data_IF_865520416784
#
_entry.id   IF_865520416784
#
_cell.length_a   1.000
_cell.length_b   1.000
_cell.length_c   1.000
_cell.angle_alpha   90.00
_cell.angle_beta   90.00
_cell.angle_gamma   90.00
#
_symmetry.space_group_name_H-M   'P 1'
#
loop_
_entity.id
_entity.type
_entity.pdbx_description
1 polymer ?
#
# COMPACT_ATOMS: atom_id res chain seq x y z
N UNK A 1 -6.92 27.80 -14.15
CA UNK A 1 -5.95 26.47 -15.21
C UNK A 1 -7.29 25.21 -15.13
N UNK A 2 -7.21 24.53 -16.29
CA UNK A 2 -7.38 23.32 -16.71
C UNK A 2 -6.70 22.74 -15.94
N UNK A 3 -7.28 21.35 -15.50
CA UNK A 3 -6.46 20.51 -14.36
C UNK A 3 -6.48 19.66 -15.74
N UNK A 4 -4.86 19.40 -16.04
CA UNK A 4 -4.14 18.58 -17.08
C UNK A 4 -4.06 17.19 -16.41
N UNK A 5 -3.94 16.11 -16.96
CA UNK A 5 -3.44 14.71 -16.71
C UNK A 5 -3.09 14.13 -17.70
N UNK A 6 -1.90 13.27 -17.03
CA UNK A 6 -1.15 12.59 -18.47
C UNK A 6 -1.73 11.36 -18.95
N UNK A 7 -1.87 11.19 -20.34
CA UNK A 7 -2.71 11.12 -21.48
C UNK A 7 -3.15 9.26 -21.09
N UNK A 8 -2.35 8.41 -20.62
CA UNK A 8 -2.31 7.16 -20.25
C UNK A 8 -3.14 7.11 -19.09
N UNK A 9 -3.22 7.98 -17.99
CA UNK A 9 -3.95 8.12 -16.69
C UNK A 9 -5.07 8.81 -17.16
N UNK A 10 -5.63 9.37 -17.94
CA UNK A 10 -7.08 10.07 -18.61
C UNK A 10 -7.59 8.68 -19.38
N UNK A 11 -6.89 8.12 -19.94
CA UNK A 11 -7.68 6.94 -21.19
C UNK A 11 -7.97 5.91 -19.87
N UNK A 12 -7.29 5.37 -19.01
CA UNK A 12 -7.09 4.71 -17.97
C UNK A 12 -8.74 4.77 -16.25
N UNK A 13 -8.84 6.27 -16.36
CA UNK A 13 -9.75 6.78 -15.70
C UNK A 13 -11.32 6.68 -16.17
N UNK A 14 -11.00 6.62 -17.74
CA UNK A 14 -12.61 6.45 -18.59
C UNK A 14 -12.59 4.62 -18.56
N UNK A 15 -12.25 3.88 -17.78
CA UNK A 15 -11.91 2.47 -17.92
C UNK A 15 -11.78 1.53 -18.92
N UNK A 16 -11.54 2.51 -20.01
CA UNK A 16 -11.11 1.95 -21.27
C UNK A 16 -9.91 0.76 -21.09
N UNK A 17 -9.38 0.84 -20.36
CA UNK A 17 -7.79 0.17 -20.44
C UNK A 17 -7.23 0.63 -19.23
N UNK A 18 -5.79 -0.41 -19.01
CA UNK A 18 -4.94 -0.07 -18.03
C UNK A 18 -4.25 0.84 -18.29
N UNK A 19 -3.08 1.83 -17.46
CA UNK A 19 -2.15 2.60 -18.05
C UNK A 19 -1.36 2.26 -18.70
N UNK A 20 -0.78 0.71 -18.70
CA UNK A 20 -0.07 0.32 -19.18
C UNK A 20 -0.35 0.00 -20.68
N UNK A 21 -1.65 -0.60 -20.69
CA UNK A 21 -1.95 -0.89 -21.72
C UNK A 21 -2.33 0.09 -22.87
N UNK A 22 -3.00 1.52 -22.30
CA UNK A 22 -2.68 2.80 -22.53
C UNK A 22 -1.64 3.44 -23.39
N UNK A 23 -0.59 2.79 -22.52
CA UNK A 23 1.07 3.47 -22.82
C UNK A 23 1.63 2.29 -24.47
N UNK A 24 0.80 1.56 -24.51
CA UNK A 24 1.19 0.44 -26.08
C UNK A 24 0.42 0.77 -26.38
N UNK A 25 -0.98 1.16 -26.15
CA UNK A 25 -2.01 2.25 -27.64
C UNK A 25 -1.11 3.40 -28.04
N UNK A 26 -0.86 3.92 -27.82
CA UNK A 26 -0.10 5.11 -27.45
C UNK A 26 1.19 4.95 -28.39
N UNK A 27 2.02 4.28 -28.15
CA UNK A 27 3.13 3.84 -28.85
C UNK A 27 2.54 2.62 -30.24
N UNK A 28 1.92 2.27 -30.46
CA UNK A 28 1.48 1.95 -31.37
C UNK A 28 0.70 3.05 -32.56
N UNK A 29 0.05 3.70 -31.95
CA UNK A 29 0.11 5.10 -32.35
C UNK A 29 -1.38 4.71 -32.92
N UNK A 30 -2.12 4.12 -32.00
CA UNK A 30 -3.89 4.05 -32.29
C UNK A 30 -4.22 5.36 -31.36
N UNK A 31 -3.71 6.37 -31.20
CA UNK A 31 -4.41 7.26 -30.05
C UNK A 31 -4.09 8.62 -31.02
N UNK A 32 -4.79 9.45 -30.91
CA UNK A 32 -5.35 10.54 -31.72
C UNK A 32 -5.42 11.82 -30.45
N UNK A 33 -4.80 12.77 -30.47
CA UNK A 33 -5.72 13.84 -29.38
C UNK A 33 -5.40 15.11 -30.35
N UNK A 34 -6.93 15.52 -30.68
CA UNK A 34 -6.97 16.97 -30.99
C UNK A 34 -6.65 16.52 -32.71
N UNK A 35 -6.77 15.44 -33.35
CA UNK A 35 -6.70 14.81 -34.50
C UNK A 35 -4.64 14.70 -35.23
N UNK A 36 -4.25 14.91 -34.09
CA UNK A 36 -2.28 14.35 -34.34
C UNK A 36 -2.04 13.61 -33.39
N UNK A 37 -1.46 12.24 -33.53
CA UNK A 37 -0.71 11.47 -32.94
C UNK A 37 0.14 12.04 -31.79
N UNK A 38 -0.19 11.69 -30.05
CA UNK A 38 0.83 12.37 -29.13
C UNK A 38 1.35 11.39 -29.08
N UNK A 39 2.43 12.70 -28.70
CA UNK A 39 3.83 11.59 -27.93
C UNK A 39 3.76 11.36 -26.67
N UNK A 40 4.31 9.75 -26.13
CA UNK A 40 4.48 9.36 -24.94
C UNK A 40 4.45 10.44 -23.47
N UNK A 41 3.72 10.38 -22.91
CA UNK A 41 3.41 11.38 -21.84
C UNK A 41 2.91 12.64 -21.77
N UNK A 42 2.60 13.12 -22.78
CA UNK A 42 1.24 14.56 -23.50
C UNK A 42 0.66 14.08 -22.16
N UNK A 43 0.22 15.10 -21.55
CA UNK A 43 -1.08 16.01 -20.66
C UNK A 43 -2.12 16.40 -21.57
N UNK A 44 -3.53 15.73 -21.12
CA UNK A 44 -4.71 16.30 -21.53
C UNK A 44 -5.72 16.76 -20.89
N UNK A 45 -6.83 17.48 -20.87
CA UNK A 45 -7.67 18.17 -20.16
C UNK A 45 -8.92 17.57 -20.73
N UNK A 46 -10.10 17.73 -19.67
CA UNK A 46 -11.59 17.15 -20.47
C UNK A 46 -11.87 18.05 -21.98
N UNK A 47 -10.83 19.34 -22.05
CA UNK A 47 -11.29 20.01 -23.42
C UNK A 47 -10.84 19.04 -24.73
N UNK A 48 -9.98 18.37 -24.28
CA UNK A 48 -9.11 17.91 -25.65
C UNK A 48 -10.18 16.45 -26.23
N UNK A 49 -10.11 16.44 -27.45
CA UNK A 49 -10.64 15.22 -28.55
C UNK A 49 -9.64 14.10 -28.42
N UNK A 50 -10.36 13.42 -27.65
CA UNK A 50 -9.23 12.27 -27.77
C UNK A 50 -10.09 10.75 -28.69
N UNK A 51 -9.41 10.51 -29.54
CA UNK A 51 -9.67 9.21 -30.51
C UNK A 51 -8.88 7.80 -30.07
N UNK A 52 -9.31 6.77 -30.12
CA UNK A 52 -8.71 5.76 -29.76
C UNK A 52 -9.19 4.90 -31.15
N UNK A 53 -8.53 4.39 -32.09
CA UNK A 53 -8.87 3.88 -33.41
C UNK A 53 -9.92 4.24 -34.10
N UNK A 54 -9.40 5.52 -34.07
CA UNK A 54 -10.28 7.02 -34.36
C UNK A 54 -12.23 6.74 -34.12
N UNK A 55 -11.85 6.51 -32.72
CA UNK A 55 -13.19 6.34 -32.04
C UNK A 55 -13.29 7.12 -30.72
N UNK A 56 -14.50 8.29 -30.97
CA UNK A 56 -14.49 9.03 -29.42
C UNK A 56 -13.87 8.03 -28.29
N UNK A 57 -13.26 8.78 -27.54
CA UNK A 57 -12.85 7.84 -26.31
C UNK A 57 -14.28 8.42 -25.41
N UNK A 58 -14.99 7.71 -24.39
CA UNK A 58 -16.02 7.79 -23.69
C UNK A 58 -15.96 8.72 -22.47
N UNK A 59 -16.86 9.21 -21.82
CA UNK A 59 -16.82 9.81 -20.85
C UNK A 59 -16.31 9.49 -19.07
N UNK A 60 -15.74 9.74 -18.42
CA UNK A 60 -15.41 9.00 -17.12
C UNK A 60 -16.76 8.36 -16.64
N UNK A 61 -16.54 7.25 -16.02
CA UNK A 61 -17.85 6.39 -15.25
C UNK A 61 -17.95 7.40 -13.64
N UNK A 62 -18.90 6.83 -13.15
CA UNK A 62 -19.30 7.41 -12.44
C UNK A 62 -18.08 6.63 -11.10
N UNK A 63 -17.96 7.36 -10.27
CA UNK A 63 -16.52 6.50 -9.03
C UNK A 63 -17.41 5.60 -8.26
N UNK A 64 -16.93 4.00 -8.44
CA UNK A 64 -17.45 3.14 -7.89
C UNK A 64 -16.25 2.75 -6.40
N UNK A 65 -16.73 2.44 -5.18
CA UNK A 65 -16.09 1.90 -3.97
C UNK A 65 -17.07 0.75 -3.75
N UNK A 66 -16.66 -0.10 -3.45
CA UNK A 66 -16.34 -1.61 -2.99
C UNK A 66 -15.92 -2.06 -2.38
N UNK A 67 -16.80 -2.49 -1.06
CA UNK A 67 -16.45 -3.49 -0.06
C UNK A 67 -15.98 -4.92 -0.05
N UNK A 68 -15.82 -5.80 -0.89
CA UNK A 68 -15.73 -7.09 -0.84
C UNK A 68 -15.15 -8.26 0.57
N UNK A 69 -15.51 -9.07 0.72
CA UNK A 69 -15.45 -10.05 1.40
C UNK A 69 -14.61 -11.37 0.73
N UNK A 70 -13.57 -11.39 0.03
CA UNK A 70 -13.18 -11.80 -0.44
C UNK A 70 -12.79 -13.31 -0.03
N UNK A 71 -13.36 -14.68 -0.45
CA UNK A 71 -13.12 -16.04 -0.16
C UNK A 71 -11.68 -16.05 -0.71
N UNK A 72 -11.31 -17.39 0.49
CA UNK A 72 -10.37 -18.66 -0.34
C UNK A 72 -9.59 -18.88 -1.42
N UNK A 73 -9.13 -18.70 -2.40
CA UNK A 73 -9.02 -19.07 -3.89
C UNK A 73 -9.18 -18.27 -4.68
N UNK A 74 -9.77 -16.93 -4.25
CA UNK A 74 -9.41 -15.46 -5.07
C UNK A 74 -8.03 -15.28 -5.25
N UNK A 75 -7.69 -14.76 -6.56
CA UNK A 75 -6.63 -14.07 -6.54
C UNK A 75 -6.67 -12.64 -6.68
N UNK A 76 -5.80 -11.98 -6.46
CA UNK A 76 -5.94 -10.41 -6.02
C UNK A 76 -4.97 -9.88 -7.33
N UNK A 77 -5.56 -9.64 -8.66
CA UNK A 77 -5.15 -9.91 -9.91
C UNK A 77 -5.97 -9.01 -10.66
N UNK A 78 -6.10 -8.12 -12.00
CA UNK A 78 -6.94 -8.01 -12.61
C UNK A 78 -6.81 -8.88 -14.09
N UNK A 79 -5.65 -9.66 -13.99
CA UNK A 79 -5.20 -10.74 -15.40
C UNK A 79 -6.00 -11.24 -16.19
N UNK A 80 -6.47 -11.12 -16.85
CA UNK A 80 -7.67 -11.97 -17.43
C UNK A 80 -7.85 -13.31 -18.25
N UNK A 81 -6.00 -13.96 -18.00
CA UNK A 81 -6.08 -14.75 -17.91
C UNK A 81 -6.31 -16.14 -16.86
N UNK A 82 -6.24 -15.45 -15.71
CA UNK A 82 -6.41 -16.27 -14.56
C UNK A 82 -8.00 -16.12 -13.96
N UNK A 83 -8.77 -17.00 -14.29
CA UNK A 83 -10.18 -17.59 -14.31
C UNK A 83 -10.44 -16.94 -13.13
N UNK A 84 -9.98 -17.03 -12.04
CA UNK A 84 -9.75 -17.40 -10.44
C UNK A 84 -9.99 -16.15 -10.04
N UNK A 85 -9.74 -15.03 -10.96
CA UNK A 85 -9.19 -13.06 -10.17
C UNK A 85 -9.94 -12.61 -10.02
N UNK A 86 -9.76 -11.57 -8.72
CA UNK A 86 -10.76 -10.70 -8.09
C UNK A 86 -11.94 -10.15 -8.86
N UNK A 87 -11.45 -9.88 -10.47
CA UNK A 87 -12.42 -9.03 -11.08
C UNK A 87 -13.44 -9.86 -11.43
N UNK A 88 -13.43 -11.00 -12.15
CA UNK A 88 -14.44 -11.90 -12.45
C UNK A 88 -14.85 -12.52 -11.61
N UNK A 89 -14.62 -12.67 -10.18
CA UNK A 89 -15.13 -13.28 -8.73
C UNK A 89 -15.91 -12.25 -8.45
N UNK A 90 -15.90 -10.65 -8.91
CA UNK A 90 -16.94 -9.60 -8.54
C UNK A 90 -18.40 -9.60 -9.97
N UNK A 91 -17.56 -9.62 -10.83
CA UNK A 91 -18.42 -9.53 -12.17
C UNK A 91 -18.84 -8.49 -11.99
N UNK A 92 -18.27 -7.23 -11.79
CA UNK A 92 -18.91 -6.08 -11.80
C UNK A 92 -18.91 -5.00 -13.36
N UNK A 93 -20.06 -4.71 -13.84
CA UNK A 93 -20.03 -4.05 -14.80
C UNK A 93 -19.15 -2.86 -15.39
N UNK A 94 -18.34 -2.47 -14.92
CA UNK A 94 -17.11 -1.11 -15.27
C UNK A 94 -16.10 -1.65 -14.60
N UNK A 95 -15.31 -1.47 -15.38
CA UNK A 95 -13.73 -1.94 -15.13
C UNK A 95 -13.12 -1.40 -13.62
N UNK A 96 -13.42 -1.83 -12.68
CA UNK A 96 -12.55 -2.00 -11.10
C UNK A 96 -11.46 -2.54 -11.04
N UNK A 97 -10.51 -2.37 -10.17
CA UNK A 97 -9.47 -2.65 -9.50
C UNK A 97 -9.20 -2.79 -8.03
N UNK A 98 -8.35 -3.74 -7.76
CA UNK A 98 -8.48 -3.58 -5.92
C UNK A 98 -7.90 -2.54 -5.37
N UNK A 99 -8.07 -2.50 -4.28
CA UNK A 99 -7.31 -1.15 -3.52
C UNK A 99 -6.49 -1.97 -2.32
N UNK A 100 -4.75 -2.54 -3.13
CA UNK A 100 -4.09 -3.48 -2.23
C UNK A 100 -4.01 -4.90 -2.39
N UNK A 101 -3.70 -5.49 -1.46
CA UNK A 101 -3.84 -7.38 -2.14
C UNK A 101 -4.51 -8.04 -0.93
N UNK A 102 -4.72 -9.28 -1.04
CA UNK A 102 -5.00 -10.35 -0.29
C UNK A 102 -4.37 -11.39 -0.68
N UNK A 103 -3.70 -12.44 0.36
CA UNK A 103 -2.93 -13.43 -0.48
C UNK A 103 -4.13 -14.82 -1.22
N UNK A 104 -3.53 -15.44 -2.14
CA UNK A 104 -5.05 -16.16 -2.47
C UNK A 104 -4.95 -17.12 -1.42
N UNK A 105 -4.41 -17.47 -0.41
CA UNK A 105 -4.75 -18.24 1.19
C UNK A 105 -5.74 -17.36 2.44
N UNK A 106 -5.47 -16.36 1.63
CA UNK A 106 -6.00 -15.64 2.71
C UNK A 106 -7.63 -14.75 2.79
N UNK A 107 -8.08 -14.43 3.47
CA UNK A 107 -9.93 -14.26 3.24
C UNK A 107 -10.09 -12.88 3.41
N UNK A 108 -11.22 -12.43 3.28
CA UNK A 108 -11.87 -11.24 4.36
C UNK A 108 -12.22 -9.73 3.46
N UNK A 109 -11.68 -8.50 4.01
CA UNK A 109 -12.06 -7.44 3.34
C UNK A 109 -11.15 -6.96 2.79
N UNK A 110 -11.54 -6.58 1.03
CA UNK A 110 -10.62 -5.94 0.39
C UNK A 110 -11.48 -4.12 0.06
N UNK A 111 -11.27 -3.39 -1.08
CA UNK A 111 -11.97 -2.79 -1.47
C UNK A 111 -11.54 -2.91 -2.86
N UNK A 112 -12.40 -2.34 -3.94
CA UNK A 112 -12.41 -2.15 -5.17
C UNK A 112 -13.01 -0.82 -5.72
N UNK A 113 -12.46 -0.17 -6.59
CA UNK A 113 -12.99 0.94 -7.04
C UNK A 113 -12.43 1.13 -8.80
N UNK A 114 -12.66 2.09 -9.25
CA UNK A 114 -12.36 2.25 -10.68
C UNK A 114 -11.73 3.60 -10.94
N UNK A 115 -11.23 4.24 -9.55
CA UNK A 115 -10.58 5.52 -8.73
C UNK A 115 -8.88 5.32 -8.62
N UNK A 116 -8.18 6.06 -9.47
CA UNK A 116 -7.23 5.40 -9.09
C UNK A 116 -6.21 6.45 -7.76
N UNK A 117 -6.89 7.92 -8.12
CA UNK A 117 -6.15 8.44 -7.11
C UNK A 117 -6.52 8.37 -5.41
N UNK A 118 -7.29 7.81 -5.16
CA UNK A 118 -7.47 7.27 -3.83
C UNK A 118 -6.51 6.10 -3.30
N UNK A 119 -6.21 4.82 -4.20
CA UNK A 119 -5.45 3.92 -4.27
C UNK A 119 -4.14 4.06 -3.21
N UNK A 120 -3.29 4.77 -3.73
CA UNK A 120 -2.14 5.26 -3.28
C UNK A 120 -2.50 5.93 -1.68
N UNK A 121 -3.65 6.53 -1.76
CA UNK A 121 -3.56 7.34 -0.49
C UNK A 121 -4.54 6.37 0.60
N UNK A 122 -5.07 5.31 0.34
CA UNK A 122 -5.51 4.12 1.35
C UNK A 122 -4.34 3.10 1.26
N UNK A 123 -3.46 2.98 0.61
CA UNK A 123 -2.13 2.32 0.78
C UNK A 123 -1.19 2.82 1.55
N UNK A 124 -0.86 3.68 1.56
CA UNK A 124 0.54 4.37 2.16
C UNK A 124 0.83 4.15 3.40
N UNK A 125 1.46 3.74 4.15
CA UNK A 125 1.89 3.42 5.34
C UNK A 125 2.04 4.34 6.27
N UNK A 126 2.47 5.72 5.71
CA UNK A 126 2.32 6.95 6.68
C UNK A 126 1.52 7.56 7.20
N UNK A 127 0.25 7.15 6.23
CA UNK A 127 -0.80 7.64 6.66
C UNK A 127 -1.93 6.67 7.85
N UNK A 128 -0.95 5.57 8.71
CA UNK A 128 -1.10 4.71 9.56
C UNK A 128 -2.63 4.05 9.37
N UNK A 129 -3.34 4.16 8.49
CA UNK A 129 -4.64 3.16 8.00
C UNK A 129 -4.30 2.02 8.82
N UNK A 130 -5.38 1.44 9.56
CA UNK A 130 -5.54 0.15 10.61
C UNK A 130 -5.98 -1.05 9.62
N UNK A 131 -5.71 -1.63 9.83
CA UNK A 131 -6.33 -3.32 9.31
C UNK A 131 -6.40 -4.32 10.59
N UNK A 132 -7.16 -4.75 10.57
CA UNK A 132 -7.67 -5.94 11.48
C UNK A 132 -7.72 -6.96 10.94
N UNK A 133 -6.83 -8.17 11.46
CA UNK A 133 -6.83 -9.52 11.29
C UNK A 133 -7.32 -10.50 11.92
N UNK A 134 -8.32 -11.56 12.05
CA UNK A 134 -7.90 -12.32 12.83
C UNK A 134 -7.21 -13.60 12.06
N UNK A 135 -6.41 -14.31 12.99
CA UNK A 135 -5.26 -15.13 12.28
C UNK A 135 -5.62 -16.50 13.33
N UNK A 136 -5.61 -17.33 12.79
CA UNK A 136 -5.41 -19.15 13.22
C UNK A 136 -4.03 -19.78 13.10
N UNK A 137 -3.51 -20.00 13.71
CA UNK A 137 -1.97 -20.99 14.12
C UNK A 137 -2.13 -22.31 14.34
N UNK A 138 -1.26 -23.27 13.84
CA UNK A 138 -1.16 -24.68 13.82
C UNK A 138 -0.70 -25.17 15.08
N UNK A 139 -0.36 -24.14 16.66
CA UNK A 139 -0.20 -24.46 17.70
C UNK A 139 -0.59 -23.82 18.51
N UNK A 140 -0.75 -23.81 20.03
CA UNK A 140 -1.15 -22.66 21.08
C UNK A 140 -0.46 -21.67 21.30
N UNK A 141 -0.86 -20.87 21.85
CA UNK A 141 -0.33 -19.65 21.88
C UNK A 141 -0.36 -18.90 23.57
N UNK A 142 0.88 -18.52 23.39
CA UNK A 142 1.17 -18.07 24.93
C UNK A 142 1.65 -16.80 25.00
N UNK A 143 1.73 -16.01 26.34
CA UNK A 143 1.84 -14.68 26.35
C UNK A 143 3.02 -13.73 25.68
N UNK A 144 3.73 -14.99 25.58
CA UNK A 144 5.44 -14.76 24.90
C UNK A 144 5.28 -14.66 23.30
N UNK A 145 4.28 -15.28 22.76
CA UNK A 145 3.87 -14.97 21.66
C UNK A 145 3.32 -13.78 21.36
N UNK A 146 2.32 -13.54 22.08
CA UNK A 146 1.85 -12.16 21.97
C UNK A 146 2.61 -10.58 22.17
N UNK A 147 3.81 -10.93 23.35
CA UNK A 147 4.59 -9.95 23.90
C UNK A 147 5.58 -9.84 22.28
N UNK A 148 6.02 -10.93 21.94
CA UNK A 148 7.02 -10.70 20.96
C UNK A 148 6.25 -10.23 19.65
N UNK A 149 5.30 -11.00 19.05
CA UNK A 149 4.30 -10.47 17.61
C UNK A 149 4.47 -8.89 17.94
N UNK A 150 4.25 -8.71 19.14
CA UNK A 150 3.61 -6.66 18.78
C UNK A 150 5.03 -5.77 19.29
N UNK A 151 5.60 -6.75 19.72
CA UNK A 151 7.31 -5.63 20.09
C UNK A 151 7.71 -5.29 18.83
N UNK A 152 7.49 -5.99 17.36
CA UNK A 152 8.11 -5.91 16.04
C UNK A 152 9.11 -7.03 15.92
N UNK A 153 9.14 -7.91 14.70
CA UNK A 153 10.57 -8.84 14.21
C UNK A 153 10.76 -8.31 13.40
N UNK A 154 12.21 -9.22 13.31
CA UNK A 154 13.05 -8.71 11.92
C UNK A 154 12.70 -9.66 10.57
N UNK A 155 11.90 -9.22 9.87
CA UNK A 155 11.77 -10.06 8.66
C UNK A 155 11.66 -8.85 7.31
N UNK A 156 12.32 -9.75 6.18
CA UNK A 156 12.76 -8.87 5.32
C UNK A 156 13.27 -7.98 4.86
N UNK A 157 14.67 -8.14 5.56
CA UNK A 157 15.46 -6.93 5.78
C UNK A 157 15.16 -6.10 6.44
N UNK A 158 14.01 -6.11 7.07
CA UNK A 158 13.61 -4.68 7.76
C UNK A 158 13.01 -5.00 9.22
N UNK A 159 12.32 -4.50 10.58
CA UNK A 159 11.67 -4.89 11.10
C UNK A 159 10.50 -4.01 10.98
N UNK A 160 9.04 -5.05 11.17
CA UNK A 160 7.75 -4.91 11.48
C UNK A 160 7.83 -3.29 12.54
N UNK A 161 6.57 -2.93 12.27
CA UNK A 161 6.62 -2.11 13.67
C UNK A 161 5.82 -2.37 14.69
N UNK A 162 6.11 -2.04 15.60
CA UNK A 162 4.92 -2.30 16.91
C UNK A 162 3.40 -2.14 16.35
N UNK A 163 2.82 -3.37 16.70
CA UNK A 163 1.14 -3.12 16.98
C UNK A 163 0.63 -3.62 17.62
N UNK A 164 -0.77 -4.07 17.75
CA UNK A 164 -1.50 -4.48 18.69
C UNK A 164 -1.82 -5.48 18.26
N UNK A 165 -2.19 -7.00 19.42
CA UNK A 165 -2.09 -8.11 19.07
C UNK A 165 -2.52 -8.99 20.53
N UNK A 166 -3.57 -9.37 20.40
CA UNK A 166 -4.77 -10.19 21.06
C UNK A 166 -4.50 -11.17 20.86
N UNK A 167 -4.60 -12.17 21.84
CA UNK A 167 -5.26 -13.97 22.02
C UNK A 167 -7.00 -13.96 22.08
N UNK A 168 -7.39 -14.44 21.70
CA UNK A 168 -8.45 -14.63 21.53
C UNK A 168 -9.05 -16.22 21.46
N UNK A 169 -8.20 -17.24 21.27
CA UNK A 169 -8.29 -18.05 21.73
C UNK A 169 -6.73 -19.22 21.96
N UNK A 170 -6.93 -20.51 21.94
CA UNK A 170 -5.70 -21.41 22.32
C UNK A 170 -5.21 -21.28 21.34
N UNK A 171 -5.42 -21.04 19.85
CA UNK A 171 -4.56 -21.14 18.62
C UNK A 171 -4.93 -19.69 17.72
N UNK A 172 -6.15 -18.92 18.38
CA UNK A 172 -6.42 -17.71 17.75
C UNK A 172 -6.10 -16.50 18.26
N UNK A 173 -5.71 -15.50 17.61
CA UNK A 173 -5.57 -14.21 17.62
C UNK A 173 -5.97 -13.11 16.80
N UNK A 174 -5.83 -11.92 17.19
CA UNK A 174 -6.55 -10.86 16.44
C UNK A 174 -5.00 -9.84 16.54
N UNK A 175 -4.48 -8.84 15.34
CA UNK A 175 -4.13 -8.26 14.94
C UNK A 175 -3.82 -7.64 14.01
N UNK A 176 -3.60 -6.16 14.62
CA UNK A 176 -4.32 -4.53 13.74
C UNK A 176 -2.57 -4.13 13.50
N UNK A 177 -2.27 -4.37 11.85
CA UNK A 177 -1.68 -3.37 11.14
C UNK A 177 -1.68 -1.87 10.29
N UNK A 178 -0.86 -1.28 10.89
CA UNK A 178 -0.98 -0.44 10.05
C UNK A 178 0.65 -0.03 9.15
N UNK A 179 1.22 -0.99 8.48
CA UNK A 179 1.86 -1.23 7.57
C UNK A 179 1.54 -2.79 6.62
N UNK A 180 1.99 -2.63 5.68
CA UNK A 180 1.93 -3.93 4.68
C UNK A 180 2.68 -4.52 3.90
N UNK A 181 2.93 -5.29 4.90
CA UNK A 181 4.49 -5.55 3.86
C UNK A 181 4.21 -7.24 2.95
N UNK A 182 5.02 -7.72 2.09
CA UNK A 182 4.80 -8.95 1.63
C UNK A 182 4.66 -10.04 2.57
N UNK A 183 3.42 -10.45 2.72
CA UNK A 183 2.99 -11.71 3.52
C UNK A 183 3.24 -11.71 4.68
N UNK A 184 3.11 -10.39 5.58
CA UNK A 184 4.03 -9.55 6.58
C UNK A 184 3.61 -11.01 7.78
N UNK A 185 2.03 -11.15 8.13
CA UNK A 185 1.84 -11.57 9.27
C UNK A 185 2.40 -13.20 9.60
N UNK A 186 1.73 -13.82 8.02
CA UNK A 186 2.67 -15.14 7.87
C UNK A 186 3.88 -15.71 8.20
N UNK A 187 4.88 -14.26 7.61
CA UNK A 187 6.15 -14.55 7.87
C UNK A 187 6.39 -13.63 9.50
N UNK A 188 5.98 -13.16 10.30
CA UNK A 188 6.23 -12.87 11.56
C UNK A 188 5.83 -13.85 12.32
N UNK A 189 4.84 -14.98 11.50
CA UNK A 189 4.63 -16.36 13.08
C UNK A 189 5.18 -17.31 11.82
N UNK A 190 6.15 -17.22 10.90
CA UNK A 190 6.99 -18.39 10.70
C UNK A 190 8.15 -17.86 11.48
N UNK A 191 8.43 -16.77 11.50
CA UNK A 191 9.81 -16.08 12.30
C UNK A 191 9.31 -16.81 14.10
N UNK A 192 8.52 -16.73 14.56
CA UNK A 192 8.54 -17.48 15.51
C UNK A 192 8.12 -18.87 16.23
N UNK A 193 8.08 -19.92 15.11
CA UNK A 193 7.68 -21.07 14.65
C UNK A 193 6.49 -21.33 14.43
N UNK A 194 5.78 -20.17 14.27
CA UNK A 194 4.18 -20.79 13.79
C UNK A 194 3.79 -20.87 12.33
N UNK A 195 2.64 -21.75 11.76
CA UNK A 195 2.39 -21.62 10.55
C UNK A 195 1.10 -20.84 10.71
N UNK A 196 0.63 -20.52 9.98
CA UNK A 196 -0.75 -19.53 9.76
C UNK A 196 -1.71 -20.60 8.99
N UNK A 197 -2.75 -21.03 9.85
CA UNK A 197 -3.84 -21.98 9.20
C UNK A 197 -5.23 -21.19 8.65
N UNK A 198 -5.34 -20.47 9.22
CA UNK A 198 -6.34 -19.64 8.87
C UNK A 198 -6.18 -17.80 8.91
N UNK A 199 -5.89 -16.72 7.95
CA UNK A 199 -6.03 -15.50 7.66
C UNK A 199 -7.34 -14.82 7.31
N UNK A 200 -8.26 -13.82 7.90
CA UNK A 200 -9.23 -12.96 7.62
C UNK A 200 -8.77 -11.79 8.28
N UNK A 201 -9.23 -10.88 7.12
CA UNK A 201 -9.31 -9.61 7.65
C UNK A 201 -10.27 -8.99 7.76
N UNK A 202 -10.59 -8.26 8.96
CA UNK A 202 -12.30 -8.35 9.55
C UNK A 202 -12.30 -6.27 9.22
N UNK A 203 -11.53 -5.73 8.99
CA UNK A 203 -11.23 -4.10 9.24
C UNK A 203 -10.44 -3.76 8.56
N UNK A 204 -10.87 -2.61 7.08
CA UNK A 204 -9.80 -1.73 7.27
C UNK A 204 -10.47 -0.24 7.79
N UNK A 205 -9.93 0.35 8.24
CA UNK A 205 -10.34 2.05 8.75
C UNK A 205 -11.20 1.20 9.51
N UNK A 206 -12.12 2.49 9.51
CA UNK A 206 -13.67 2.51 10.39
C UNK A 206 -14.51 1.37 9.11
N UNK A 207 -13.97 0.36 7.75
CA UNK A 207 -15.50 -0.20 7.42
C UNK A 207 -14.64 -1.78 8.22
N UNK A 208 -15.49 -2.70 7.88
CA UNK A 208 -15.66 -4.36 8.91
C UNK A 208 -16.66 -4.87 8.00
N UNK A 209 -16.62 -6.28 8.10
CA UNK A 209 -17.24 -7.08 7.53
C UNK A 209 -18.73 -7.46 7.79
N UNK A 210 -19.32 -6.76 8.63
CA UNK A 210 -20.43 -6.95 9.25
C UNK A 210 -21.71 -7.05 8.34
N UNK A 211 -22.30 -8.02 8.34
CA UNK A 211 -23.49 -8.35 7.26
C UNK A 211 -22.84 -8.85 5.83
N UNK A 212 -21.76 -9.19 5.30
CA UNK A 212 -21.21 -9.36 4.39
C UNK A 212 -20.65 -10.99 4.61
N UNK A 213 -20.88 -11.59 4.02
CA UNK A 213 -20.67 -12.96 3.66
C UNK A 213 -19.78 -13.66 2.59
N UNK A 214 -18.82 -14.44 2.78
CA UNK A 214 -17.70 -14.73 1.49
C UNK A 214 -18.35 -14.97 0.51
N UNK A 215 -17.64 -14.08 -0.65
CA UNK A 215 -18.24 -14.27 -1.73
C UNK A 215 -19.13 -12.44 -2.11
N UNK A 216 -19.95 -12.13 -0.77
CA UNK A 216 -20.28 -10.92 -1.38
C UNK A 216 -19.33 -9.62 -1.34
N UNK A 217 -20.56 -8.72 -1.90
CA UNK A 217 -19.84 -7.50 -1.72
C UNK A 217 -20.88 -6.31 -2.02
N UNK A 218 -20.75 -5.02 -1.14
CA UNK A 218 -21.34 -3.90 -1.00
C UNK A 218 -20.76 -2.32 -1.67
N UNK A 219 -21.55 -1.86 -2.02
CA UNK A 219 -21.17 -0.64 -2.04
C UNK A 219 -20.87 -0.08 -1.07
N UNK A 220 -19.24 0.56 -0.61
CA UNK A 220 -19.58 1.25 0.65
C UNK A 220 -20.06 2.75 0.71
N UNK A 221 -20.77 3.09 1.53
CA UNK A 221 -22.22 3.72 2.48
C UNK A 221 -21.26 5.34 2.21
N UNK A 222 -21.99 6.33 2.44
CA UNK A 222 -21.33 7.68 2.08
C UNK A 222 -20.52 8.07 3.48
N UNK A 223 -21.10 7.77 4.53
CA UNK A 223 -20.71 7.94 6.14
C UNK A 223 -18.73 7.04 5.83
N UNK A 224 -19.42 5.84 4.96
CA UNK A 224 -17.92 5.20 5.17
C UNK A 224 -16.67 5.68 4.52
N UNK A 225 -17.29 6.36 3.14
CA UNK A 225 -16.61 7.29 2.38
C UNK A 225 -16.20 8.63 2.98
N UNK A 226 -16.97 9.44 3.44
CA UNK A 226 -17.03 10.40 4.54
C UNK A 226 -15.77 10.33 5.20
N UNK A 227 -15.64 8.89 6.13
CA UNK A 227 -14.94 9.08 7.24
C UNK A 227 -13.00 8.60 6.52
N UNK A 228 -13.17 7.92 5.13
CA UNK A 228 -12.14 7.77 4.29
C UNK A 228 -11.44 8.86 3.88
N UNK A 229 -12.68 9.66 3.19
CA UNK A 229 -12.02 10.49 2.92
C UNK A 229 -11.85 11.83 3.79
N UNK A 230 -11.98 12.23 4.95
CA UNK A 230 -11.57 12.71 5.89
C UNK A 230 -9.77 12.25 6.78
N UNK A 231 -9.51 10.81 6.63
CA UNK A 231 -8.39 10.40 6.92
C UNK A 231 -7.27 10.44 6.04
N UNK A 232 -7.75 10.59 4.72
CA UNK A 232 -6.43 10.72 3.25
C UNK A 232 -6.56 12.19 2.90
N UNK A 233 -7.19 13.43 3.64
CA UNK A 233 -7.07 14.51 3.13
C UNK A 233 -5.31 15.15 3.12
N UNK A 234 -4.81 14.89 4.42
CA UNK A 234 -3.39 15.45 4.45
C UNK A 234 -2.82 14.79 3.50
N UNK A 235 -3.01 13.38 2.41
CA UNK A 235 -2.43 12.49 1.90
C UNK A 235 -1.80 13.07 0.26
N UNK A 236 -0.50 13.48 0.10
CA UNK A 236 -0.29 14.00 -1.09
C UNK A 236 -0.18 12.89 -2.16
N UNK A 237 -0.30 12.78 -3.25
CA UNK A 237 -0.35 11.74 -4.48
C UNK A 237 0.76 11.62 -4.54
N UNK A 238 1.93 11.58 -3.97
CA UNK A 238 3.47 11.02 -4.11
C UNK A 238 4.06 10.88 -2.87
N UNK A 239 4.89 9.96 -2.62
CA UNK A 239 5.44 9.62 -1.33
C UNK A 239 6.60 11.01 -1.24
N UNK A 240 6.81 11.57 -1.85
CA UNK A 240 7.67 12.85 -1.74
C UNK A 240 7.02 14.00 -1.34
N UNK A 241 5.70 14.26 -1.61
CA UNK A 241 4.99 15.31 -1.38
C UNK A 241 4.34 15.30 0.19
N UNK A 242 4.39 13.87 0.76
CA UNK A 242 4.40 13.93 2.22
C UNK A 242 5.58 13.71 2.96
N UNK A 243 6.64 14.59 2.83
CA UNK A 243 7.64 14.68 3.83
C UNK A 243 7.40 16.18 4.40
N UNK A 244 6.77 15.91 5.61
CA UNK A 244 6.33 17.04 6.75
C UNK A 244 7.91 17.83 6.62
N UNK A 245 7.70 18.64 6.03
CA UNK A 245 8.58 20.27 6.12
C UNK A 245 9.36 20.43 7.28
N UNK A 246 8.54 20.28 8.45
CA UNK A 246 9.37 20.32 9.88
C UNK A 246 10.03 19.17 10.40
N UNK A 247 10.14 18.64 9.43
CA UNK A 247 10.97 17.40 9.70
C UNK A 247 12.72 17.71 9.65
N UNK A 248 12.57 18.59 8.99
CA UNK A 248 14.13 18.98 7.90
C UNK A 248 14.87 19.12 9.20
N UNK A 249 14.28 20.53 9.88
CA UNK A 249 15.47 21.32 10.98
C UNK A 249 15.73 20.11 11.89
N UNK A 250 15.34 18.81 12.44
CA UNK A 250 15.96 18.15 13.31
C UNK A 250 17.19 17.39 12.67
N UNK A 251 17.41 16.98 11.95
CA UNK A 251 17.81 16.30 10.94
C UNK A 251 19.54 16.70 10.66
N UNK A 252 19.71 17.59 10.03
CA UNK A 252 20.75 18.62 10.09
C UNK A 252 21.38 19.14 11.24
N UNK A 253 20.66 19.50 12.13
CA UNK A 253 20.97 20.17 13.45
C UNK A 253 21.10 18.69 14.25
N UNK A 254 20.95 17.36 14.19
CA UNK A 254 21.57 16.12 14.51
C UNK A 254 22.79 15.95 13.74
N UNK A 255 22.86 15.44 12.48
CA UNK A 255 24.40 15.60 11.73
C UNK A 255 25.64 16.62 11.94
N UNK A 256 24.94 17.92 12.16
CA UNK A 256 26.04 18.95 13.05
C UNK A 256 27.12 18.29 14.31
N UNK A 257 26.63 18.62 14.92
CA UNK A 257 26.86 17.74 16.33
C UNK A 257 27.24 16.94 15.91
N UNK A 258 26.89 15.52 15.89
CA UNK A 258 27.83 14.12 15.88
C UNK A 258 29.01 14.83 14.78
N UNK A 259 29.51 15.66 14.00
CA UNK A 259 30.45 16.27 13.40
C UNK A 259 31.68 16.89 13.89
N UNK A 260 30.82 17.30 15.16
CA UNK A 260 31.54 18.37 15.64
C UNK A 260 32.34 17.61 16.97
N UNK A 261 31.55 16.31 17.66
CA UNK A 261 32.11 15.86 18.78
C UNK A 261 33.17 14.34 18.01
N UNK A 262 32.65 14.18 17.09
CA UNK A 262 33.66 13.56 16.35
C UNK A 262 35.18 14.10 15.58
N UNK A 263 35.28 15.16 15.99
CA UNK A 263 36.13 15.95 15.26
C UNK A 263 37.29 16.39 17.00
N UNK A 264 36.49 16.85 18.14
CA UNK A 264 37.25 16.63 19.56
C UNK A 264 37.74 16.01 19.66
N UNK A 265 36.99 14.30 19.45
CA UNK A 265 37.69 12.99 20.13
C UNK A 265 38.91 12.53 19.58
N UNK A 266 39.57 13.32 18.09
CA UNK A 266 40.71 13.27 17.20
C UNK A 266 41.80 13.88 17.56
N UNK A 267 41.59 14.89 17.87
CA UNK A 267 42.66 15.99 18.73
C UNK A 267 43.26 15.67 20.04
N UNK A 268 42.23 14.56 20.85
CA UNK A 268 42.77 14.25 22.61
C UNK A 268 43.65 12.99 22.57
N UNK A 269 43.53 12.65 21.11
CA UNK A 269 44.18 10.90 21.00
C UNK A 269 45.83 11.00 20.74
N UNK A 270 46.36 12.70 20.18
CA UNK A 270 47.47 12.48 19.82
C UNK A 270 48.33 13.19 20.48
N UNK A 271 48.05 13.37 22.03
CA UNK A 271 49.32 14.02 22.69
C UNK A 271 49.30 13.09 24.38
N UNK A 272 49.39 12.03 24.33
CA UNK A 272 49.76 11.04 24.89
C UNK A 272 50.44 9.80 24.17
N UNK A 273 51.78 9.66 24.26
CA UNK A 273 52.52 8.77 23.47
C UNK A 273 53.76 8.93 23.16
N UNK A 274 54.65 9.75 23.84
CA UNK A 274 55.83 10.09 23.58
C UNK A 274 56.86 10.07 24.88
N UNK A 275 57.25 9.29 25.82
CA UNK A 275 58.74 9.42 26.71
C UNK A 275 58.84 7.79 26.84
N UNK A 276 60.16 7.69 26.18
CA UNK A 276 61.52 7.24 26.75
C UNK A 276 61.33 6.15 27.42
N UNK A 277 62.27 5.00 27.58
CA UNK A 277 63.66 4.69 27.40
C UNK A 277 64.59 3.66 26.70
N UNK A 278 65.98 4.36 26.37
CA UNK A 278 66.81 3.47 25.94
C UNK A 278 67.17 2.71 26.71
N UNK A 279 67.86 0.93 26.58
CA UNK A 279 69.03 0.57 26.44
C UNK A 279 69.42 -0.77 26.09
N UNK A 280 70.63 -0.73 25.15
CA UNK A 280 70.59 -2.15 24.39
C UNK A 280 72.49 -2.32 25.37
N UNK A 281 72.56 -3.58 25.96
CA UNK A 281 73.65 -3.72 26.12
C UNK A 281 73.30 -5.25 26.62
#
# INVERSE_FOLDING_TARGET
>A
MLSTTRLNKYISETGFCSRREADKLIDDGRIKVNGKTPEMGLKVSDSDDILIDNKPLKAKPKRVYIAYNKPVGVTCTTEKKIKSNIVSAINYPERIFPIGRLDRPSEGLIFLTNEGDIVNKILRAGNNHEKEYIVTVDKSINKRFVDRMAGGLPILDTVTKKCFVKQTGDKKFTIVLTQGLNRQIRRMCEYLGYEVTALKRVRIMNVNLNGLRPGQWRHLSDKEMSEINKAIKGSAKTEEGSIDLNKKDKSVNVRRNVARDAKMKKVGQRKQGTLSLNKRK
#
